data_IF_058712953240
#
_entry.id   IF_058712953240
#
_cell.length_a   1.000
_cell.length_b   1.000
_cell.length_c   1.000
_cell.angle_alpha   90.00
_cell.angle_beta   90.00
_cell.angle_gamma   90.00
#
_symmetry.space_group_name_H-M   'P 1'
#
loop_
_entity.id
_entity.type
_entity.pdbx_description
1 polymer ?
#
# COMPACT_ATOMS: atom_id res chain seq x y z
N UNK A 1 -25.69 -11.55 -38.02
CA UNK A 1 -26.52 -10.83 -36.94
C UNK A 1 -26.33 -12.01 -35.99
N UNK A 2 -25.81 -11.71 -34.74
CA UNK A 2 -26.29 -12.49 -33.87
C UNK A 2 -24.35 -12.39 -32.96
N UNK A 3 -24.61 -11.62 -31.68
CA UNK A 3 -23.93 -10.99 -30.89
C UNK A 3 -22.74 -11.95 -30.03
N UNK A 4 -21.73 -12.66 -30.13
CA UNK A 4 -20.97 -13.00 -29.12
C UNK A 4 -20.77 -12.08 -27.81
N UNK A 5 -21.17 -12.12 -26.64
CA UNK A 5 -20.92 -11.72 -25.78
C UNK A 5 -19.73 -11.69 -25.50
N UNK A 6 -18.73 -11.07 -24.77
CA UNK A 6 -17.58 -11.60 -24.62
C UNK A 6 -17.47 -11.72 -22.78
N UNK A 7 -16.66 -12.77 -22.87
CA UNK A 7 -16.92 -13.42 -21.28
C UNK A 7 -16.16 -12.28 -20.66
N UNK A 8 -16.31 -11.51 -19.42
CA UNK A 8 -16.22 -10.93 -18.67
C UNK A 8 -15.34 -11.49 -17.60
N UNK A 9 -13.45 -11.81 -17.94
CA UNK A 9 -13.20 -11.90 -17.33
C UNK A 9 -12.56 -11.32 -15.92
N UNK A 10 -12.17 -11.38 -15.04
CA UNK A 10 -11.92 -11.13 -13.80
C UNK A 10 -10.86 -9.95 -14.23
N UNK A 11 -10.33 -9.35 -13.16
CA UNK A 11 -9.77 -8.38 -12.21
C UNK A 11 -9.08 -6.87 -13.40
N UNK A 12 -10.48 -6.32 -12.87
CA UNK A 12 -9.66 -4.58 -13.32
C UNK A 12 -9.37 -4.04 -12.26
N UNK A 13 -8.46 -4.31 -11.17
CA UNK A 13 -7.61 -3.56 -10.31
C UNK A 13 -7.84 -2.31 -10.48
N UNK A 14 -7.50 -1.14 -9.59
CA UNK A 14 -7.24 0.50 -9.66
C UNK A 14 -5.80 0.30 -9.54
N UNK A 15 -5.24 1.09 -11.04
CA UNK A 15 -3.60 0.97 -10.94
C UNK A 15 -3.29 1.80 -9.79
N UNK A 16 -4.07 2.89 -9.17
CA UNK A 16 -3.19 3.17 -7.83
C UNK A 16 -3.27 2.62 -6.72
N UNK A 17 -4.20 1.72 -6.34
CA UNK A 17 -4.40 0.57 -5.46
C UNK A 17 -2.93 -0.50 -5.71
N UNK A 18 -2.66 -1.24 -6.75
CA UNK A 18 -2.33 -2.29 -6.77
C UNK A 18 -0.91 -1.90 -6.76
N UNK A 19 -0.75 -0.61 -7.42
CA UNK A 19 0.86 0.10 -7.49
C UNK A 19 1.32 0.60 -6.11
N UNK A 20 0.33 1.10 -5.21
CA UNK A 20 0.40 0.97 -3.68
C UNK A 20 0.70 -0.09 -2.95
N UNK A 21 -0.13 -1.06 -3.43
CA UNK A 21 0.17 -2.33 -2.79
C UNK A 21 1.40 -2.99 -2.92
N UNK A 22 2.04 -2.94 -4.05
CA UNK A 22 3.44 -3.08 -4.85
C UNK A 22 4.73 -2.56 -4.24
N UNK A 23 4.46 -1.75 -3.72
CA UNK A 23 5.11 -0.57 -2.91
C UNK A 23 5.20 -1.39 -1.73
N UNK A 24 4.34 -1.21 -0.43
CA UNK A 24 4.26 -1.70 0.67
C UNK A 24 4.64 -2.65 0.82
N UNK A 25 4.47 -4.43 -0.33
CA UNK A 25 5.11 -5.35 -0.33
C UNK A 25 6.70 -5.23 -0.05
N UNK A 26 7.18 -4.50 -1.30
CA UNK A 26 8.52 -4.47 -1.00
C UNK A 26 9.37 -3.83 0.30
N UNK A 27 8.68 -2.98 1.02
CA UNK A 27 8.91 -2.43 2.24
C UNK A 27 8.69 -3.93 2.97
N UNK A 28 7.94 -4.37 3.28
CA UNK A 28 7.63 -5.90 4.30
C UNK A 28 8.88 -6.54 3.99
N UNK A 29 9.20 -7.41 2.64
CA UNK A 29 10.17 -7.96 2.16
C UNK A 29 11.52 -8.07 2.83
N UNK A 30 12.01 -5.99 3.01
CA UNK A 30 13.13 -5.85 3.50
C UNK A 30 12.67 -5.85 4.99
N UNK A 31 11.55 -5.56 5.89
CA UNK A 31 11.59 -6.03 6.98
C UNK A 31 11.92 -7.02 7.78
N UNK A 32 10.93 -8.14 6.58
CA UNK A 32 11.23 -9.49 7.21
C UNK A 32 13.47 -10.05 7.16
N UNK A 33 14.19 -9.34 6.05
CA UNK A 33 15.47 -9.28 6.05
C UNK A 33 16.04 -8.48 7.23
N UNK A 34 15.94 -7.86 7.72
CA UNK A 34 16.01 -7.08 8.92
C UNK A 34 15.64 -7.49 10.71
N UNK A 35 14.54 -8.22 10.41
CA UNK A 35 13.81 -8.83 11.36
C UNK A 35 14.98 -9.69 12.32
N UNK A 36 14.64 -9.52 13.99
CA UNK A 36 15.60 -10.17 14.50
C UNK A 36 17.18 -9.36 14.87
N UNK A 37 17.78 -8.55 14.00
CA UNK A 37 18.32 -7.84 14.29
C UNK A 37 18.47 -6.41 15.07
N UNK A 38 19.50 -5.86 15.52
CA UNK A 38 19.66 -4.82 16.35
C UNK A 38 19.19 -3.45 15.50
N UNK A 39 18.57 -2.41 16.71
CA UNK A 39 17.84 -1.50 15.77
C UNK A 39 18.78 -0.47 15.25
N UNK A 40 19.58 -0.52 15.23
CA UNK A 40 21.01 0.06 14.50
C UNK A 40 21.39 -0.55 13.07
N UNK A 41 21.37 -1.59 12.91
CA UNK A 41 21.35 -2.51 11.67
C UNK A 41 20.04 -2.01 10.64
N UNK A 42 19.37 -2.48 11.58
CA UNK A 42 17.49 -2.35 10.74
C UNK A 42 16.95 -0.58 10.58
N UNK A 43 17.51 0.56 11.31
CA UNK A 43 17.99 2.23 10.87
C UNK A 43 19.06 2.03 9.32
N UNK A 44 19.99 1.39 9.42
CA UNK A 44 21.27 1.43 8.72
C UNK A 44 20.36 0.81 7.18
N UNK A 45 19.82 -0.44 7.17
CA UNK A 45 19.17 -1.09 5.91
C UNK A 45 17.78 -0.19 5.58
N UNK A 46 17.10 0.40 6.50
CA UNK A 46 16.16 1.18 6.02
C UNK A 46 16.17 2.40 5.49
N UNK A 47 17.49 2.85 5.32
CA UNK A 47 18.31 4.25 5.20
C UNK A 47 18.51 4.03 3.99
N UNK A 48 19.35 2.81 3.30
CA UNK A 48 20.09 2.40 2.22
C UNK A 48 18.46 1.86 0.87
N UNK A 49 17.67 1.22 1.87
CA UNK A 49 16.50 0.50 0.97
C UNK A 49 15.36 1.05 1.49
N UNK A 50 14.63 1.17 2.32
CA UNK A 50 13.35 1.63 2.44
C UNK A 50 13.25 2.71 2.04
N UNK A 51 13.80 3.91 2.22
CA UNK A 51 13.62 4.66 2.15
C UNK A 51 13.85 5.43 0.55
N UNK A 52 14.02 5.30 -0.52
CA UNK A 52 13.68 5.04 -1.71
C UNK A 52 12.71 4.78 -1.86
N UNK A 53 11.75 3.97 -1.51
CA UNK A 53 10.58 3.03 -1.39
C UNK A 53 9.65 3.82 -0.95
N UNK A 54 9.75 4.64 0.30
CA UNK A 54 9.04 5.60 0.93
C UNK A 54 8.47 6.42 0.07
N UNK A 55 9.97 7.66 -0.07
CA UNK A 55 9.76 8.86 -0.93
C UNK A 55 9.32 8.82 -2.12
N UNK A 56 9.46 7.55 -3.34
CA UNK A 56 8.55 7.47 -4.05
C UNK A 56 7.59 6.97 -4.03
N UNK A 57 7.09 6.21 -3.28
CA UNK A 57 5.29 6.10 -2.50
C UNK A 57 4.96 7.59 -2.79
N UNK A 58 5.72 8.49 -1.70
CA UNK A 58 5.21 9.69 -1.32
C UNK A 58 4.82 10.24 -2.30
N UNK A 59 6.03 10.76 -2.89
CA UNK A 59 5.95 11.47 -4.93
C UNK A 59 4.65 10.72 -6.05
N UNK A 60 4.66 9.82 -5.58
CA UNK A 60 3.60 8.63 -6.79
C UNK A 60 2.36 9.40 -6.20
N UNK A 61 1.81 9.32 -4.77
CA UNK A 61 0.61 9.72 -4.23
C UNK A 61 0.08 11.36 -4.83
N UNK A 62 1.31 12.50 -4.15
CA UNK A 62 1.22 13.55 -4.39
C UNK A 62 0.79 13.55 -5.87
N UNK A 63 1.60 12.82 -7.11
CA UNK A 63 1.39 13.32 -8.58
C UNK A 63 0.03 12.41 -8.89
N UNK A 64 -0.19 11.66 -8.20
CA UNK A 64 -2.38 11.20 -8.09
C UNK A 64 -2.62 11.71 -7.88
N UNK A 65 -2.74 12.29 -6.35
CA UNK A 65 -3.79 13.19 -6.10
C UNK A 65 -4.12 14.99 -6.97
N UNK A 66 -2.89 15.09 -7.54
CA UNK A 66 -3.10 16.30 -8.59
C UNK A 66 -4.30 16.25 -10.33
N UNK A 67 -3.94 14.50 -10.31
CA UNK A 67 -4.75 14.03 -11.40
C UNK A 67 -5.91 13.59 -11.35
N UNK A 68 -6.42 13.19 -10.39
CA UNK A 68 -7.78 12.64 -9.59
C UNK A 68 -8.60 13.70 -9.42
N UNK A 69 -10.00 13.58 -9.61
CA UNK A 69 -10.99 14.86 -8.88
C UNK A 69 -10.81 15.31 -7.47
N UNK A 70 -10.96 16.48 -7.14
CA UNK A 70 -10.92 16.65 -5.83
C UNK A 70 -11.39 16.15 -4.78
N UNK A 71 -12.97 16.04 -5.09
CA UNK A 71 -14.20 15.50 -4.47
C UNK A 71 -14.58 13.93 -4.14
N UNK A 72 -13.42 13.10 -5.44
CA UNK A 72 -13.40 11.77 -4.80
C UNK A 72 -13.03 10.54 -3.54
N UNK A 73 -13.33 9.67 -3.86
CA UNK A 73 -13.52 8.77 -2.45
C UNK A 73 -11.62 8.70 -2.43
N UNK A 74 -11.02 8.49 -3.64
CA UNK A 74 -9.56 8.23 -3.52
C UNK A 74 -9.03 9.59 -3.10
N UNK A 75 -9.02 11.17 -3.85
CA UNK A 75 -8.57 12.06 -3.25
C UNK A 75 -8.73 12.08 -1.93
N UNK A 76 -9.69 11.58 -1.13
CA UNK A 76 -9.86 11.94 0.54
C UNK A 76 -8.85 10.68 0.81
N UNK A 77 -8.99 9.21 0.06
CA UNK A 77 -8.16 8.67 1.08
C UNK A 77 -5.95 8.94 0.90
N UNK A 78 -5.94 9.24 -0.29
CA UNK A 78 -4.38 9.98 -0.45
C UNK A 78 -4.08 11.47 0.43
N UNK A 79 -5.59 12.00 0.32
CA UNK A 79 -4.94 13.70 1.67
C UNK A 79 -4.73 12.65 2.89
N UNK A 80 -5.85 11.55 3.24
CA UNK A 80 -5.27 11.36 4.73
C UNK A 80 -4.01 10.16 4.80
N UNK A 81 -3.53 9.55 3.82
CA UNK A 81 -2.44 8.87 4.01
C UNK A 81 -0.84 10.33 4.04
N UNK A 82 -1.46 11.16 3.08
CA UNK A 82 -0.10 11.81 3.11
C UNK A 82 -0.10 12.66 4.23
N UNK A 83 -1.45 13.42 4.90
CA UNK A 83 -1.65 14.14 6.18
C UNK A 83 -0.84 13.46 7.48
N UNK A 84 -0.77 11.79 7.11
CA UNK A 84 -0.50 11.02 8.56
C UNK A 84 1.60 10.45 7.83
N UNK A 85 2.07 11.01 6.75
CA UNK A 85 3.11 10.82 6.61
C UNK A 85 4.31 10.68 7.16
N UNK A 86 4.04 11.74 8.24
CA UNK A 86 5.62 11.52 8.93
C UNK A 86 5.07 10.12 10.17
N UNK A 87 3.82 10.04 10.81
CA UNK A 87 3.88 8.94 11.36
C UNK A 87 3.91 7.19 10.70
N UNK A 88 3.99 7.13 8.68
CA UNK A 88 4.08 6.45 8.29
C UNK A 88 5.46 6.40 7.54
N UNK A 89 6.66 7.30 7.86
CA UNK A 89 7.62 7.55 7.90
C UNK A 89 8.72 7.04 9.22
N UNK A 90 7.81 6.57 10.25
CA UNK A 90 8.64 6.91 11.38
C UNK A 90 9.35 5.30 11.96
N UNK A 91 9.06 4.59 11.37
CA UNK A 91 10.16 3.47 10.95
C UNK A 91 11.22 3.99 10.55
N UNK A 92 12.03 4.38 9.46
CA UNK A 92 12.60 4.65 8.73
C UNK A 92 13.43 5.51 9.47
N UNK A 93 13.09 6.28 10.25
CA UNK A 93 13.92 7.16 11.71
C UNK A 93 14.64 6.62 12.78
N UNK A 94 13.33 5.80 13.25
CA UNK A 94 13.72 4.50 14.54
C UNK A 94 13.71 3.64 14.05
N UNK A 95 14.75 3.01 14.30
CA UNK A 95 14.92 1.19 14.61
C UNK A 95 14.05 -0.10 15.24
N UNK A 96 13.88 0.76 16.64
CA UNK A 96 12.65 0.12 17.04
C UNK A 96 11.40 0.24 17.26
N UNK A 97 10.65 1.29 15.99
CA UNK A 97 9.33 1.13 15.69
C UNK A 97 9.16 0.00 14.18
N UNK A 98 8.24 -0.68 14.48
CA UNK A 98 7.94 -1.55 13.63
C UNK A 98 6.99 -0.78 12.75
N UNK A 99 7.10 -1.36 11.08
CA UNK A 99 6.34 -1.34 9.71
C UNK A 99 5.31 -1.45 9.87
N UNK A 100 4.44 -2.61 10.72
CA UNK A 100 3.07 -2.79 11.56
C UNK A 100 2.11 -2.12 12.49
N UNK A 101 3.17 -0.89 12.31
CA UNK A 101 1.87 -0.29 13.25
C UNK A 101 0.72 0.39 13.09
N UNK A 102 -0.63 0.38 14.21
CA UNK A 102 -1.77 0.67 14.12
C UNK A 102 -1.44 1.76 13.04
N UNK A 103 -0.66 2.89 12.97
CA UNK A 103 -0.98 4.38 12.14
C UNK A 103 -0.61 3.65 10.40
N UNK A 104 0.58 2.66 10.13
CA UNK A 104 0.62 2.20 8.63
C UNK A 104 -0.45 1.27 8.29
N UNK A 105 -0.70 0.78 8.78
CA UNK A 105 -2.12 0.31 8.42
C UNK A 105 -3.48 0.82 8.47
N UNK A 106 -3.89 2.05 9.22
CA UNK A 106 -5.14 2.76 9.23
C UNK A 106 -5.11 3.82 7.82
N UNK A 107 -3.57 4.20 7.46
CA UNK A 107 -3.06 5.17 6.38
C UNK A 107 -3.08 4.51 5.43
N UNK A 108 -3.28 2.95 5.41
CA UNK A 108 -2.90 2.45 3.47
C UNK A 108 -4.35 1.68 3.45
N UNK A 109 -4.80 1.56 4.54
CA UNK A 109 -6.54 0.41 4.24
C UNK A 109 -7.14 0.85 3.42
N UNK A 110 -7.80 2.83 3.54
CA UNK A 110 -8.03 3.27 2.26
C UNK A 110 -8.02 3.58 1.16
N UNK A 111 -6.54 3.13 1.06
CA UNK A 111 -5.68 3.32 -0.59
C UNK A 111 -5.73 1.80 -0.84
N UNK A 112 -5.76 0.71 -0.49
CA UNK A 112 -5.80 -0.40 -0.83
C UNK A 112 -7.59 -0.47 -1.16
N UNK A 113 -8.30 -0.44 -0.37
CA UNK A 113 -10.13 -0.68 -0.19
C UNK A 113 -10.35 0.32 -1.38
N UNK A 114 -10.03 1.24 -1.77
CA UNK A 114 -10.64 1.91 -2.89
C UNK A 114 -10.44 0.87 -4.26
N UNK A 115 -9.96 0.06 -4.47
CA UNK A 115 -9.88 -0.96 -5.47
C UNK A 115 -11.46 -0.83 -6.25
N UNK A 116 -12.33 -0.82 -5.28
CA UNK A 116 -13.99 -0.84 -5.52
C UNK A 116 -14.67 0.17 -6.26
N UNK A 117 -14.35 0.92 -5.13
CA UNK A 117 -14.82 2.45 -5.31
C UNK A 117 -14.27 3.49 -6.63
N UNK A 118 -13.43 2.84 -7.26
CA UNK A 118 -12.69 4.02 -8.55
C UNK A 118 -13.64 3.08 -9.81
N UNK A 119 -14.30 1.55 -9.50
CA UNK A 119 -15.44 0.83 -10.61
C UNK A 119 -17.06 1.28 -10.27
N UNK A 120 -17.37 1.91 -8.53
CA UNK A 120 -18.73 2.30 -8.73
C UNK A 120 -18.28 3.55 -7.72
N UNK A 121 -18.98 4.39 -8.21
CA UNK A 121 -19.20 5.95 -8.13
C UNK A 121 -20.42 5.39 -7.41
N UNK A 122 -20.39 4.79 -5.80
CA UNK A 122 -21.54 4.81 -4.62
C UNK A 122 -21.78 3.44 -4.57
N UNK A 123 -21.34 3.13 -3.45
CA UNK A 123 -21.46 1.82 -2.42
C UNK A 123 -20.60 1.72 -1.41
N UNK A 124 -20.83 2.00 -0.01
CA UNK A 124 -20.19 1.60 1.05
C UNK A 124 -20.78 0.32 1.83
N UNK A 125 -19.40 -0.40 1.60
CA UNK A 125 -18.60 -1.37 2.16
C UNK A 125 -17.21 -1.94 2.11
N UNK A 126 -16.94 -1.07 3.25
CA UNK A 126 -15.27 -1.35 3.69
C UNK A 126 -14.79 -2.80 4.50
N UNK A 127 -15.09 -4.01 4.35
CA UNK A 127 -15.08 -5.02 5.57
C UNK A 127 -13.95 -6.15 4.93
N UNK A 128 -14.55 -6.49 3.11
CA UNK A 128 -13.84 -7.61 3.10
C UNK A 128 -12.26 -7.75 2.36
N UNK A 129 -11.87 -6.79 2.08
CA UNK A 129 -10.73 -6.74 1.41
C UNK A 129 -9.08 -6.14 1.80
N UNK A 130 -9.33 -6.22 3.59
CA UNK A 130 -8.18 -6.41 4.27
C UNK A 130 -7.57 -7.57 4.82
N UNK A 131 -8.26 -8.57 4.73
CA UNK A 131 -8.35 -10.17 4.68
C UNK A 131 -7.58 -10.34 3.05
N UNK A 132 -7.77 -9.80 2.13
CA UNK A 132 -6.99 -9.87 0.77
C UNK A 132 -5.76 -9.38 0.99
N UNK A 133 -5.67 -8.03 1.50
CA UNK A 133 -4.34 -7.22 1.63
C UNK A 133 -3.09 -7.85 2.66
N UNK A 134 -3.86 -8.51 3.56
CA UNK A 134 -3.22 -9.51 4.67
C UNK A 134 -2.99 -10.46 4.01
N UNK A 135 -3.40 -11.24 3.23
CA UNK A 135 -3.22 -12.46 2.46
C UNK A 135 -2.25 -11.90 1.18
N UNK A 136 -2.53 -10.57 0.51
CA UNK A 136 -1.02 -10.27 -0.52
C UNK A 136 0.19 -10.22 0.35
N UNK A 137 -0.09 -9.54 1.79
CA UNK A 137 1.72 -9.19 2.57
C UNK A 137 1.98 -10.36 2.85
N UNK A 138 0.69 -11.49 3.52
CA UNK A 138 1.28 -13.15 3.93
C UNK A 138 1.74 -13.77 2.93
N UNK A 139 1.36 -13.54 1.41
CA UNK A 139 1.77 -14.67 0.36
C UNK A 139 2.99 -13.64 -0.27
N UNK A 140 3.32 -12.41 0.11
CA UNK A 140 4.75 -11.49 -0.11
C UNK A 140 5.85 -12.36 1.08
N UNK A 141 5.09 -12.76 2.23
CA UNK A 141 6.14 -12.77 3.78
C UNK A 141 6.67 -14.21 2.93
N UNK A 142 5.41 -15.33 2.46
CA UNK A 142 5.89 -16.78 2.22
C UNK A 142 6.39 -16.70 0.68
N UNK A 143 6.56 -15.66 -0.07
CA UNK A 143 6.64 -15.61 -1.53
C UNK A 143 8.77 -15.63 -1.05
N UNK A 144 9.16 -14.85 0.06
CA UNK A 144 10.34 -14.76 0.05
C UNK A 144 11.25 -16.11 0.81
N UNK A 145 10.64 -17.34 0.54
CA UNK A 145 11.29 -18.90 0.59
C UNK A 145 11.82 -18.96 -0.96
N UNK A 146 12.70 -18.57 -1.22
CA UNK A 146 14.18 -19.12 -2.11
C UNK A 146 14.86 -18.78 -2.81
N UNK A 147 15.96 -17.91 -2.34
CA UNK A 147 17.21 -18.33 -2.48
C UNK A 147 18.40 -17.87 -1.70
#
# INVERSE_FOLDING_TARGET
MGKSKPSRTVTDSSPVATEVLRRIAVLYAIEEEVRGTSAGQRRTVRAEQARVIVDDLHIYLEARLRQVSAKSKLADAIRYALTRWSGLSLFLEDGRVELDSNTVERSIRPLALNRKNALFAGSDEGGDNWAVIATLIENCKISGINR
#
